data_IF_618314240449
#
_entry.id   IF_618314240449
#
_cell.length_a   1.000
_cell.length_b   1.000
_cell.length_c   1.000
_cell.angle_alpha   90.00
_cell.angle_beta   90.00
_cell.angle_gamma   90.00
#
_symmetry.space_group_name_H-M   'P 1'
#
loop_
_entity.id
_entity.type
_entity.pdbx_description
1 polymer ?
#
# COMPACT_ATOMS: atom_id res chain seq x y z
N UNK A 1 8.48 -17.95 2.17
CA UNK A 1 9.09 -17.48 4.00
C UNK A 1 10.48 -17.44 4.41
N UNK A 2 11.50 -18.82 4.34
CA UNK A 2 12.82 -18.97 4.62
C UNK A 2 13.27 -17.95 3.70
N UNK A 3 13.32 -18.28 2.34
CA UNK A 3 14.09 -17.63 1.40
C UNK A 3 13.97 -16.10 1.19
N UNK A 4 12.68 -15.15 1.66
CA UNK A 4 12.62 -14.21 1.40
C UNK A 4 13.72 -13.74 3.03
N UNK A 5 13.13 -14.52 4.58
CA UNK A 5 14.23 -14.06 5.75
C UNK A 5 16.01 -14.23 5.18
N UNK A 6 16.30 -14.86 4.15
CA UNK A 6 17.49 -15.25 4.01
C UNK A 6 17.91 -13.79 2.99
N UNK A 7 17.10 -13.41 2.53
CA UNK A 7 17.35 -12.23 0.90
C UNK A 7 17.51 -10.74 1.90
N UNK A 8 16.44 -10.91 3.17
CA UNK A 8 16.73 -10.09 3.86
C UNK A 8 18.09 -9.92 4.97
N UNK A 9 17.90 -10.79 5.18
CA UNK A 9 19.26 -11.18 6.36
C UNK A 9 20.31 -10.52 5.84
N UNK A 10 20.80 -11.17 4.38
CA UNK A 10 21.82 -10.92 3.00
C UNK A 10 21.89 -9.71 3.11
N UNK A 11 20.95 -8.59 2.91
CA UNK A 11 21.13 -7.29 3.05
C UNK A 11 21.69 -6.42 3.92
N UNK A 12 22.04 -7.02 5.14
CA UNK A 12 22.86 -6.99 5.84
C UNK A 12 22.11 -5.50 7.08
N UNK A 13 22.85 -4.37 8.02
CA UNK A 13 22.29 -4.01 8.82
C UNK A 13 21.96 -2.63 8.28
N UNK A 14 23.18 -2.25 7.08
CA UNK A 14 23.11 -1.02 5.82
C UNK A 14 21.97 -0.99 5.24
N UNK A 15 20.69 -2.03 5.06
CA UNK A 15 19.98 -1.97 4.13
C UNK A 15 18.97 -0.48 5.11
N UNK A 16 18.68 -0.37 6.24
CA UNK A 16 17.93 0.52 6.69
C UNK A 16 18.36 2.28 6.94
N UNK A 17 19.83 2.03 6.64
CA UNK A 17 20.76 3.19 6.87
C UNK A 17 20.17 4.46 5.54
N UNK A 18 19.63 5.29 6.21
CA UNK A 18 19.33 6.79 5.64
C UNK A 18 17.90 6.70 4.97
N UNK A 19 16.68 5.63 5.75
CA UNK A 19 15.74 5.25 5.21
C UNK A 19 15.04 6.48 5.87
N UNK A 20 13.64 7.27 5.16
CA UNK A 20 13.51 8.24 6.17
C UNK A 20 11.86 8.52 5.25
N UNK A 21 11.48 7.63 4.29
CA UNK A 21 10.19 7.34 3.43
C UNK A 21 9.67 6.55 3.81
N UNK A 22 8.97 4.87 3.88
CA UNK A 22 8.37 4.01 4.10
C UNK A 22 7.15 3.80 3.63
N UNK A 23 6.66 3.08 2.80
CA UNK A 23 5.78 2.35 2.22
C UNK A 23 4.96 1.08 2.62
N UNK A 24 4.00 1.04 3.17
CA UNK A 24 3.61 -0.38 3.76
C UNK A 24 2.43 -0.44 3.38
N UNK A 25 2.54 -1.85 2.39
CA UNK A 25 1.05 -2.44 1.58
C UNK A 25 0.83 -3.76 2.14
N UNK A 26 0.05 -4.72 1.44
CA UNK A 26 -0.51 -5.85 1.73
C UNK A 26 -0.39 -6.38 0.82
N UNK A 27 -0.12 -7.67 0.39
CA UNK A 27 -0.10 -8.62 -0.35
C UNK A 27 -0.85 -10.04 -0.14
N UNK A 28 -1.39 -10.76 -0.79
CA UNK A 28 -2.06 -11.92 -0.97
C UNK A 28 -0.88 -12.95 -1.28
N UNK A 29 -0.44 -13.79 -0.75
CA UNK A 29 0.81 -14.70 -1.16
C UNK A 29 -0.07 -16.05 -1.34
N UNK A 30 -1.05 -15.84 -0.57
CA UNK A 30 -1.65 -17.66 -0.91
C UNK A 30 -2.92 -17.45 -0.90
N UNK A 31 -3.48 -18.34 -1.75
CA UNK A 31 -5.28 -18.67 -1.84
C UNK A 31 -5.61 -19.33 -0.27
N UNK A 32 -6.76 -18.49 0.59
CA UNK A 32 -6.97 -18.78 1.82
C UNK A 32 -7.34 -20.60 1.43
N UNK A 33 -6.83 -21.70 1.85
CA UNK A 33 -6.51 -23.02 2.17
C UNK A 33 -6.39 -23.22 3.41
N UNK A 34 -7.30 -23.99 4.39
CA UNK A 34 -7.32 -24.37 5.66
C UNK A 34 -6.97 -23.50 6.98
N UNK A 35 -7.87 -21.95 6.56
CA UNK A 35 -7.82 -21.14 7.72
C UNK A 35 -6.29 -20.26 8.12
N UNK A 36 -5.18 -20.69 7.38
CA UNK A 36 -4.15 -19.96 7.13
C UNK A 36 -4.06 -18.43 5.99
N UNK A 37 -3.91 -17.37 6.96
CA UNK A 37 -4.09 -15.78 6.66
C UNK A 37 -3.12 -16.13 5.60
N UNK A 38 -3.43 -15.94 4.04
CA UNK A 38 -2.21 -16.18 3.04
C UNK A 38 -2.13 -14.36 2.50
N UNK A 39 -1.77 -13.73 3.60
CA UNK A 39 -1.24 -12.34 3.47
C UNK A 39 0.03 -12.12 3.95
N UNK A 40 0.96 -11.08 3.76
CA UNK A 40 2.02 -10.78 3.89
C UNK A 40 2.18 -9.22 4.12
N UNK A 41 2.65 -8.46 5.52
CA UNK A 41 2.68 -6.87 4.94
C UNK A 41 3.87 -6.79 4.45
N UNK A 42 3.74 -5.77 3.23
CA UNK A 42 5.26 -6.03 2.47
C UNK A 42 5.75 -3.67 3.04
N UNK A 43 6.74 -4.02 3.77
CA UNK A 43 7.93 -3.00 4.08
C UNK A 43 8.59 -2.30 2.76
N UNK A 44 8.34 -1.03 2.35
CA UNK A 44 9.53 -1.04 1.15
C UNK A 44 10.32 0.79 1.45
N UNK A 45 11.59 0.57 1.38
CA UNK A 45 12.06 2.13 1.28
C UNK A 45 11.58 2.46 0.16
N UNK A 46 10.76 3.90 0.01
CA UNK A 46 10.75 4.71 -0.99
C UNK A 46 11.26 6.07 -0.66
N UNK A 47 12.13 6.01 0.16
CA UNK A 47 13.41 7.44 0.20
C UNK A 47 13.90 7.97 -1.10
N UNK A 48 14.52 6.52 -2.19
CA UNK A 48 14.98 6.69 -3.06
C UNK A 48 14.00 7.63 -4.09
N UNK A 49 13.18 7.07 -4.52
CA UNK A 49 11.98 7.30 -5.41
C UNK A 49 11.40 9.11 -5.19
N UNK A 50 11.00 9.40 -3.42
CA UNK A 50 10.83 10.74 -2.97
C UNK A 50 12.05 11.53 -3.03
N UNK A 51 13.59 11.16 -3.07
CA UNK A 51 14.14 12.21 -3.70
C UNK A 51 14.64 11.93 -4.75
N UNK A 52 13.99 11.23 -5.83
CA UNK A 52 14.24 11.17 -6.90
C UNK A 52 16.14 10.67 -7.39
N UNK A 53 16.41 9.83 -6.32
CA UNK A 53 17.93 9.29 -6.66
C UNK A 53 17.83 7.74 -6.89
N UNK A 54 17.12 7.35 -7.00
CA UNK A 54 16.54 5.77 -7.33
C UNK A 54 15.31 5.12 -7.49
N UNK A 55 15.13 3.71 -7.09
CA UNK A 55 14.02 2.78 -7.41
C UNK A 55 14.01 2.69 -6.01
N UNK A 56 12.61 2.25 -5.53
CA UNK A 56 12.21 1.76 -4.67
C UNK A 56 12.36 0.66 -4.62
N UNK A 57 12.99 0.19 -2.97
CA UNK A 57 13.98 -1.56 -2.49
C UNK A 57 12.75 -1.85 -1.36
N UNK A 58 12.74 -2.98 -1.60
CA UNK A 58 12.10 -3.71 -0.69
C UNK A 58 12.93 -4.14 0.86
N UNK A 59 12.48 -3.20 1.92
CA UNK A 59 12.86 -3.68 3.19
C UNK A 59 12.72 -5.40 3.91
N UNK A 60 11.64 -5.33 4.18
CA UNK A 60 11.38 -6.67 4.49
C UNK A 60 9.47 -7.32 4.05
N UNK A 61 9.83 -8.50 4.55
CA UNK A 61 8.04 -9.14 4.33
C UNK A 61 7.61 -9.58 5.73
N UNK A 62 6.98 -9.26 5.91
CA UNK A 62 6.20 -9.40 7.79
C UNK A 62 5.04 -10.82 7.21
N UNK A 63 5.01 -11.82 7.91
CA UNK A 63 3.76 -12.39 7.98
C UNK A 63 2.38 -11.91 8.57
N UNK A 64 1.20 -12.09 7.97
CA UNK A 64 -0.18 -11.79 8.59
C UNK A 64 -0.09 -10.00 8.08
N UNK A 65 -1.43 -9.39 7.75
CA UNK A 65 -2.21 -8.13 8.08
C UNK A 65 -2.19 -8.01 9.12
N UNK A 66 -1.77 -7.24 10.10
CA UNK A 66 -2.41 -6.54 11.37
C UNK A 66 -1.89 -5.72 11.66
N UNK A 67 -2.41 -4.35 12.45
CA UNK A 67 -1.97 -3.45 13.45
C UNK A 67 -0.38 -3.82 14.11
N UNK A 68 -0.48 -5.04 15.09
CA UNK A 68 0.64 -5.71 15.47
C UNK A 68 1.28 -6.28 14.39
N UNK A 69 1.44 -6.87 13.87
CA UNK A 69 2.42 -7.12 12.58
C UNK A 69 3.24 -6.02 12.38
N UNK A 70 2.61 -5.02 12.30
CA UNK A 70 3.84 -3.67 11.57
C UNK A 70 4.38 -2.73 13.07
N UNK A 71 3.71 -2.76 14.04
CA UNK A 71 3.81 -2.59 15.21
C UNK A 71 5.14 -3.45 15.75
N UNK A 72 5.29 -4.16 15.56
CA UNK A 72 5.99 -5.65 16.18
C UNK A 72 7.65 -5.51 14.76
N UNK A 73 7.47 -5.17 14.31
CA UNK A 73 8.64 -5.20 13.26
C UNK A 73 9.03 -3.86 13.34
N UNK A 74 8.32 -2.60 13.91
CA UNK A 74 8.82 -1.45 13.72
C UNK A 74 9.67 -1.29 15.05
N UNK A 75 9.12 -1.99 16.40
CA UNK A 75 9.55 -1.73 17.81
C UNK A 75 10.94 -2.41 17.54
N UNK A 76 11.37 -3.42 16.56
CA UNK A 76 12.21 -4.27 16.48
C UNK A 76 13.26 -3.87 15.80
N UNK A 77 13.14 -2.68 15.10
CA UNK A 77 14.34 -1.98 14.74
C UNK A 77 14.96 -1.03 15.42
N UNK A 78 16.47 -0.64 15.35
CA UNK A 78 17.22 0.09 15.31
C UNK A 78 16.28 1.47 16.02
N UNK A 79 16.58 1.79 17.21
CA UNK A 79 15.86 3.34 17.33
C UNK A 79 16.67 4.47 16.21
N UNK A 80 17.29 4.78 15.63
CA UNK A 80 18.27 5.12 15.08
C UNK A 80 17.60 5.45 14.02
N UNK A 81 16.97 4.08 13.61
CA UNK A 81 15.98 3.89 12.28
C UNK A 81 14.33 4.45 12.60
N UNK A 82 13.69 4.18 13.56
CA UNK A 82 13.02 4.59 14.08
C UNK A 82 12.58 6.38 13.85
N UNK A 83 13.65 6.89 14.69
CA UNK A 83 13.81 8.05 14.72
C UNK A 83 14.06 8.93 13.44
N UNK A 84 14.59 8.08 12.27
CA UNK A 84 14.34 8.36 10.99
C UNK A 84 13.40 8.80 10.07
N UNK A 85 12.73 7.86 10.17
CA UNK A 85 11.23 7.78 9.33
C UNK A 85 10.70 9.24 9.77
N UNK A 86 10.53 9.72 8.20
CA UNK A 86 9.97 11.06 8.67
C UNK A 86 8.24 11.05 7.86
N UNK A 87 8.30 10.13 7.08
CA UNK A 87 6.96 9.85 6.47
C UNK A 87 6.51 8.27 6.45
N UNK A 88 5.54 7.70 6.12
CA UNK A 88 4.82 6.54 6.12
C UNK A 88 3.85 6.81 5.81
N UNK A 89 4.14 5.99 4.13
CA UNK A 89 2.74 5.87 2.83
C UNK A 89 2.01 4.70 3.40
N UNK A 90 0.70 4.52 3.45
CA UNK A 90 0.22 3.35 3.85
C UNK A 90 -1.39 2.96 2.90
N UNK A 91 -1.63 2.09 2.55
CA UNK A 91 -3.27 1.66 2.51
C UNK A 91 -4.48 2.45 3.57
N UNK A 92 -5.32 2.46 2.92
CA UNK A 92 -6.46 2.84 3.84
C UNK A 92 -6.68 2.30 5.32
N UNK A 93 -6.15 1.31 5.82
CA UNK A 93 -6.23 0.31 6.84
C UNK A 93 -5.86 1.21 7.91
N UNK A 94 -6.79 0.88 8.96
CA UNK A 94 -6.61 1.95 10.41
C UNK A 94 -5.77 1.13 11.27
N UNK A 95 -5.83 0.08 11.06
CA UNK A 95 -4.25 -0.76 12.08
C UNK A 95 -3.39 -0.42 11.42
N UNK A 96 -2.68 0.11 10.25
CA UNK A 96 -1.34 0.30 10.13
C UNK A 96 -1.23 1.65 10.31
N UNK A 97 -2.19 3.06 10.58
CA UNK A 97 -2.28 3.85 11.07
C UNK A 97 -2.18 3.83 12.51
N UNK A 98 -2.59 2.86 13.36
CA UNK A 98 -2.43 2.58 14.80
C UNK A 98 -1.58 2.51 15.16
N UNK A 99 -0.53 1.75 14.59
CA UNK A 99 0.43 0.78 14.92
C UNK A 99 2.17 1.84 14.59
N UNK A 100 1.84 2.90 13.43
CA UNK A 100 2.50 3.93 13.18
C UNK A 100 2.40 4.99 14.13
N UNK A 101 1.00 5.23 14.62
CA UNK A 101 1.31 6.23 15.40
C UNK A 101 1.40 6.00 17.40
N UNK A 102 2.05 4.59 17.68
CA UNK A 102 1.98 3.98 18.77
C UNK A 102 3.62 4.12 18.39
N UNK A 103 4.60 3.78 17.71
CA UNK A 103 5.79 3.38 17.50
C UNK A 103 6.76 4.76 16.54
N UNK A 104 6.07 5.26 16.17
CA UNK A 104 6.82 6.70 15.56
C UNK A 104 6.03 7.65 15.51
N UNK A 105 5.26 7.97 16.26
CA UNK A 105 4.18 9.34 16.61
C UNK A 105 5.03 10.23 16.14
N UNK A 106 6.48 10.58 15.53
CA UNK A 106 6.86 11.97 14.98
C UNK A 106 6.81 11.70 13.02
N UNK A 107 6.41 10.89 12.85
CA UNK A 107 6.14 10.37 11.48
C UNK A 107 5.07 10.89 10.75
N UNK A 108 5.07 11.61 9.51
CA UNK A 108 3.80 12.02 8.92
C UNK A 108 3.35 10.84 8.06
N UNK A 109 1.61 10.32 8.80
CA UNK A 109 1.37 9.40 8.25
C UNK A 109 0.27 9.86 6.73
N UNK A 110 0.59 9.02 5.50
CA UNK A 110 0.18 9.43 4.21
C UNK A 110 -0.47 8.43 3.54
N UNK A 111 -1.82 8.69 3.22
CA UNK A 111 -2.56 7.74 2.34
C UNK A 111 -1.36 7.17 0.98
N UNK A 112 -1.50 6.12 0.42
CA UNK A 112 -1.09 6.08 -1.04
C UNK A 112 -2.45 6.81 -2.00
N UNK A 113 -1.70 7.46 -2.60
CA UNK A 113 -1.96 8.11 -4.08
C UNK A 113 -2.73 7.03 -5.01
N UNK A 114 -2.26 5.47 -4.79
CA UNK A 114 -2.95 4.74 -6.07
C UNK A 114 -4.06 4.30 -5.04
N UNK A 115 -4.41 3.93 -3.54
CA UNK A 115 -5.56 3.68 -2.22
C UNK A 115 -6.43 4.97 -2.73
N UNK A 116 -6.02 6.11 -2.99
CA UNK A 116 -7.01 6.98 -2.72
C UNK A 116 -7.85 6.89 -4.28
N UNK A 117 -7.01 7.03 -5.23
CA UNK A 117 -7.85 6.82 -6.72
C UNK A 117 -8.34 5.57 -6.83
N UNK A 118 -7.83 4.43 -6.38
CA UNK A 118 -8.86 3.41 -6.15
C UNK A 118 -10.27 3.11 -5.12
N UNK A 119 -10.35 4.01 -4.58
CA UNK A 119 -11.48 4.65 -3.61
C UNK A 119 -12.42 5.20 -4.71
N UNK A 120 -11.56 6.28 -5.35
CA UNK A 120 -12.36 7.33 -5.85
C UNK A 120 -13.43 6.95 -7.14
N UNK A 121 -12.55 5.71 -7.58
CA UNK A 121 -13.35 4.55 -8.69
C UNK A 121 -14.00 3.82 -8.33
N UNK A 122 -13.80 3.16 -6.92
CA UNK A 122 -15.10 2.49 -6.64
C UNK A 122 -16.59 3.04 -6.12
N UNK A 123 -16.14 4.38 -5.91
CA UNK A 123 -17.30 5.30 -5.10
C UNK A 123 -17.93 5.72 -6.60
N UNK A 124 -17.28 5.93 -7.74
CA UNK A 124 -17.74 6.59 -8.67
C UNK A 124 -18.88 5.22 -9.64
N UNK A 125 -18.30 3.82 -9.34
CA UNK A 125 -18.89 2.60 -9.85
C UNK A 125 -20.15 2.58 -9.03
N UNK A 126 -20.32 2.93 -7.56
CA UNK A 126 -21.82 2.95 -6.66
C UNK A 126 -22.48 3.97 -7.72
N UNK A 127 -22.03 4.98 -7.41
CA UNK A 127 -23.33 6.04 -8.24
C UNK A 127 -23.35 5.84 -9.50
N UNK A 128 -22.66 5.45 -10.83
CA UNK A 128 -22.64 4.57 -11.53
C UNK A 128 -24.05 4.10 -11.35
N UNK A 129 -23.67 2.77 -10.97
CA UNK A 129 -24.59 1.57 -10.66
C UNK A 129 -26.57 2.20 -10.11
N UNK A 130 -26.17 3.39 -9.29
CA UNK A 130 -27.07 3.93 -8.88
C UNK A 130 -28.10 4.60 -9.59
N UNK A 131 -27.53 5.11 -10.60
CA UNK A 131 -28.14 5.94 -11.25
C UNK A 131 -28.80 5.00 -12.76
N UNK A 132 -27.69 3.98 -13.27
CA UNK A 132 -28.10 3.02 -14.12
C UNK A 132 -29.86 2.31 -13.41
N UNK A 133 -29.31 1.67 -12.10
CA UNK A 133 -30.81 1.41 -11.26
C UNK A 133 -32.05 2.80 -11.18
N UNK A 134 -31.82 3.55 -10.99
CA UNK A 134 -32.82 4.66 -11.21
C UNK A 134 -33.50 4.76 -12.40
N UNK A 135 -32.29 4.94 -13.54
CA UNK A 135 -33.04 5.45 -15.10
C UNK A 135 -33.36 4.12 -15.75
N UNK A 136 -33.07 2.87 -15.70
CA UNK A 136 -33.01 1.57 -16.84
C UNK A 136 -33.73 0.40 -15.35
N UNK A 137 -34.11 1.09 -14.52
CA UNK A 137 -34.43 -0.13 -13.43
C UNK A 137 -33.76 -1.44 -13.58
N UNK A 138 -32.16 -1.50 -13.32
CA UNK A 138 -31.27 -2.52 -13.83
C UNK A 138 -29.76 -1.75 -13.81
N UNK A 139 -29.17 -2.64 -13.61
CA UNK A 139 -27.46 -2.32 -13.74
C UNK A 139 -26.57 -2.68 -14.47
N UNK A 140 -26.99 -1.74 -15.43
CA UNK A 140 -27.15 -1.91 -16.90
C UNK A 140 -25.94 -3.10 -17.97
N UNK A 141 -25.93 -2.57 -18.97
CA UNK A 141 -25.52 -3.67 -20.17
C UNK A 141 -24.39 -3.15 -20.76
N UNK A 142 -23.99 -4.25 -22.24
CA UNK A 142 -23.19 -3.61 -22.93
C UNK A 142 -23.82 -2.34 -23.78
N UNK A 143 -23.64 -0.88 -24.47
CA UNK A 143 -24.52 -0.07 -25.30
C UNK A 143 -25.07 0.70 -23.79
N UNK A 144 -25.18 0.63 -22.63
CA UNK A 144 -26.22 1.70 -22.08
C UNK A 144 -24.84 2.77 -22.13
N UNK A 145 -25.52 4.19 -21.48
CA UNK A 145 -24.92 5.43 -21.13
C UNK A 145 -23.71 5.80 -20.86
N UNK A 146 -23.68 4.60 -19.51
CA UNK A 146 -23.04 4.81 -18.12
C UNK A 146 -22.31 3.55 -18.17
N UNK A 147 -22.12 2.67 -19.23
CA UNK A 147 -21.76 1.51 -18.90
C UNK A 147 -19.97 1.73 -19.70
N UNK A 148 -18.96 0.98 -18.84
CA UNK A 148 -17.88 1.23 -19.14
C UNK A 148 -16.65 2.33 -18.58
N UNK A 149 -18.05 3.31 -18.04
CA UNK A 149 -17.36 3.96 -17.29
C UNK A 149 -15.96 4.18 -16.16
N UNK A 150 -16.46 3.04 -15.59
CA UNK A 150 -15.21 2.27 -14.87
C UNK A 150 -14.24 2.51 -15.36
N UNK A 151 -13.70 1.76 -16.24
CA UNK A 151 -12.20 1.57 -17.15
C UNK A 151 -11.66 3.36 -17.61
N UNK A 152 -12.57 4.18 -17.86
CA UNK A 152 -11.94 5.44 -18.17
C UNK A 152 -11.60 6.27 -17.20
N UNK A 153 -12.32 5.95 -15.91
CA UNK A 153 -11.58 6.73 -14.70
C UNK A 153 -10.43 5.24 -14.35
N UNK A 154 -10.01 4.35 -14.59
CA UNK A 154 -8.89 4.01 -14.15
C UNK A 154 -7.74 4.28 -15.31
N UNK A 155 -8.08 4.55 -16.56
CA UNK A 155 -7.29 5.14 -17.30
C UNK A 155 -6.74 6.71 -17.37
N UNK A 156 -7.55 7.40 -16.76
CA UNK A 156 -7.48 9.12 -16.50
C UNK A 156 -6.11 9.23 -15.64
N UNK A 157 -5.55 8.28 -14.51
CA UNK A 157 -3.94 8.63 -14.68
C UNK A 157 -3.00 7.81 -15.05
N UNK A 158 -2.16 8.30 -16.04
CA UNK A 158 -1.28 8.10 -17.14
C UNK A 158 -0.06 7.96 -15.71
N UNK A 159 1.04 6.83 -16.39
CA UNK A 159 1.67 6.64 -15.39
C UNK A 159 2.58 7.83 -15.62
N UNK A 160 3.28 8.53 -14.77
CA UNK A 160 4.49 9.85 -14.76
C UNK A 160 5.00 9.37 -15.85
N UNK A 161 4.85 10.18 -16.94
CA UNK A 161 5.90 9.79 -17.93
C UNK A 161 7.54 10.54 -17.83
N UNK A 162 7.89 9.44 -17.47
CA UNK A 162 9.71 10.00 -17.07
C UNK A 162 10.27 10.03 -18.25
N UNK A 163 10.34 11.58 -17.83
CA UNK A 163 11.10 12.25 -19.27
C UNK A 163 12.41 12.24 -19.23
N UNK A 164 13.35 11.62 -20.13
CA UNK A 164 14.99 10.74 -20.12
C UNK A 164 15.04 11.93 -20.03
#
# INVERSE_FOLDING_TARGET
MQATAQLVAAAGPDRLAGVKVIGVDEHRWAPRRGGVKGFVTLIIDLTPTHDQTGAARLLDLVPDRSAAALADWLAAQPAGFTQSVEVIAMDGFAGYKTAAAEVIPDAVTVMDPFHVVALAGAKLDLIRQRIQQQTLARRGHTGDPLYGIRRIARTCCPPASTTA
#
